data_IF_335144135394
#
_entry.id   IF_335144135394
#
_cell.length_a   1.000
_cell.length_b   1.000
_cell.length_c   1.000
_cell.angle_alpha   90.00
_cell.angle_beta   90.00
_cell.angle_gamma   90.00
#
_symmetry.space_group_name_H-M   'P 1'
#
loop_
_entity.id
_entity.type
_entity.pdbx_description
1 polymer ?
#
# COMPACT_ATOMS: atom_id res chain seq x y z
N UNK A 1 -5.08 -1.06 1.34
CA UNK A 1 -6.21 -1.57 2.97
C UNK A 1 -7.35 -1.58 3.22
N UNK A 2 -8.19 -0.29 3.08
CA UNK A 2 -9.39 -0.38 3.42
C UNK A 2 -10.21 -1.35 2.29
N UNK A 3 -9.89 -1.54 0.62
CA UNK A 3 -10.51 -2.03 -0.15
C UNK A 3 -10.28 -3.32 0.32
N UNK A 4 -9.15 -3.68 0.69
CA UNK A 4 -8.80 -5.44 0.80
C UNK A 4 -10.01 -5.73 1.92
N UNK A 5 -10.20 -4.87 2.95
CA UNK A 5 -11.07 -5.23 4.31
C UNK A 5 -12.38 -5.16 3.58
N UNK A 6 -12.85 -4.46 3.09
CA UNK A 6 -14.01 -3.80 2.04
C UNK A 6 -14.68 -5.16 1.40
N UNK A 7 -13.77 -6.03 0.58
CA UNK A 7 -14.12 -6.61 -0.27
C UNK A 7 -14.14 -8.18 0.16
N UNK A 8 -13.20 -8.13 1.31
CA UNK A 8 -12.97 -9.72 2.31
C UNK A 8 -15.08 -9.28 3.17
N UNK A 9 -15.27 -8.07 3.27
CA UNK A 9 -16.76 -8.15 3.89
C UNK A 9 -17.82 -8.34 3.52
N UNK A 10 -18.22 -7.91 1.93
CA UNK A 10 -18.86 -7.36 1.53
C UNK A 10 -18.54 -7.85 -0.09
N UNK A 11 -18.32 -9.46 -0.51
CA UNK A 11 -17.90 -9.46 -1.83
C UNK A 11 -19.10 -9.16 -3.20
N UNK A 12 -20.20 -9.35 -2.75
CA UNK A 12 -21.14 -9.25 -3.28
C UNK A 12 -21.44 -7.75 -3.96
N UNK A 13 -20.59 -6.69 -3.21
CA UNK A 13 -20.78 -5.27 -3.89
C UNK A 13 -19.45 -4.87 -4.55
N UNK A 14 -18.50 -6.26 -5.34
CA UNK A 14 -17.46 -5.68 -5.41
C UNK A 14 -17.19 -6.50 -6.91
N UNK A 15 -16.92 -5.51 -8.15
CA UNK A 15 -16.80 -6.60 -9.68
C UNK A 15 -15.46 -7.13 -9.69
N UNK A 16 -14.92 -6.12 -9.04
CA UNK A 16 -13.05 -6.69 -9.37
C UNK A 16 -12.30 -5.50 -7.91
N UNK A 17 -11.06 -6.23 -8.02
CA UNK A 17 -10.15 -5.76 -6.68
C UNK A 17 -8.89 -5.61 -7.45
N UNK A 18 -8.45 -4.26 -7.73
CA UNK A 18 -6.80 -3.70 -8.34
C UNK A 18 -6.53 -3.41 -6.73
N UNK A 19 -5.29 -3.96 -5.96
CA UNK A 19 -4.56 -3.10 -5.31
C UNK A 19 -3.12 -2.15 -5.84
N UNK A 20 -3.03 -1.52 -5.07
CA UNK A 20 -0.92 -1.37 -5.67
C UNK A 20 -0.39 -0.84 -4.07
N UNK A 21 0.57 -2.23 -4.25
CA UNK A 21 1.33 -2.13 -2.64
C UNK A 21 0.46 -1.34 -1.72
N UNK A 22 -0.23 -2.18 -1.33
CA UNK A 22 -1.23 -2.28 -0.20
C UNK A 22 -0.33 -2.12 1.18
N UNK A 23 -0.12 -1.20 2.06
CA UNK A 23 0.42 -1.31 3.40
C UNK A 23 0.40 -2.50 4.52
N UNK A 24 -0.10 -3.67 3.85
CA UNK A 24 -0.49 -4.86 4.66
C UNK A 24 0.37 -5.62 5.28
N UNK A 25 1.72 -4.96 5.55
CA UNK A 25 2.94 -5.45 6.36
C UNK A 25 2.23 -7.00 7.18
N UNK A 26 1.75 -6.46 7.91
CA UNK A 26 1.05 -7.96 8.70
C UNK A 26 1.20 -9.15 7.95
N UNK A 27 0.80 -9.00 6.87
CA UNK A 27 0.94 -10.51 5.77
C UNK A 27 2.36 -11.41 5.65
N UNK A 28 3.27 -10.19 5.75
CA UNK A 28 4.70 -11.08 5.03
C UNK A 28 5.14 -10.60 6.15
N UNK A 29 4.71 -10.67 7.74
CA UNK A 29 5.95 -10.54 8.77
C UNK A 29 6.76 -11.85 9.03
N UNK A 30 7.80 -11.86 9.35
CA UNK A 30 9.23 -12.68 9.44
C UNK A 30 9.72 -12.74 8.17
N UNK A 31 9.07 -11.62 6.77
CA UNK A 31 10.44 -11.63 6.04
C UNK A 31 11.46 -10.61 6.49
N UNK A 32 12.86 -10.25 6.24
CA UNK A 32 13.64 -9.54 7.49
C UNK A 32 13.45 -8.10 6.58
N UNK A 33 13.07 -7.64 5.18
CA UNK A 33 12.66 -6.77 4.85
C UNK A 33 11.56 -6.15 5.47
N UNK A 34 10.30 -6.70 5.39
CA UNK A 34 9.07 -6.11 6.07
C UNK A 34 9.80 -5.98 7.46
N UNK A 35 9.97 -6.81 7.95
CA UNK A 35 10.04 -6.88 9.33
C UNK A 35 11.04 -5.28 10.07
N UNK A 36 12.29 -4.90 9.22
CA UNK A 36 12.93 -3.61 9.47
C UNK A 36 12.48 -2.39 8.56
N UNK A 37 11.01 -2.37 7.71
CA UNK A 37 10.35 -1.62 7.19
C UNK A 37 9.50 -1.51 8.54
N UNK A 38 8.36 -2.02 9.07
CA UNK A 38 7.92 -1.87 10.33
C UNK A 38 8.58 -1.43 11.20
N UNK A 39 9.93 -1.52 11.38
CA UNK A 39 10.07 -1.47 12.92
C UNK A 39 10.51 0.16 12.56
N UNK A 40 10.84 0.92 11.61
CA UNK A 40 11.36 1.82 10.67
C UNK A 40 10.30 2.79 11.02
N UNK A 41 9.21 2.55 10.15
CA UNK A 41 7.95 3.11 10.46
C UNK A 41 7.21 3.08 12.23
N UNK A 42 6.82 2.02 12.57
CA UNK A 42 6.34 1.90 13.93
C UNK A 42 7.52 2.95 15.07
N UNK A 43 8.45 3.20 14.80
CA UNK A 43 9.57 4.16 15.89
C UNK A 43 9.26 5.65 15.29
N UNK A 44 8.76 5.52 14.10
CA UNK A 44 8.77 7.01 13.30
C UNK A 44 7.17 7.81 13.73
N UNK A 45 6.17 6.86 13.74
CA UNK A 45 5.20 7.18 14.33
C UNK A 45 4.99 7.44 15.86
N UNK A 46 5.52 6.59 16.49
CA UNK A 46 5.92 6.64 18.24
C UNK A 46 6.81 8.14 18.29
N UNK A 47 8.12 7.89 18.13
CA UNK A 47 9.03 8.73 18.37
C UNK A 47 9.62 9.89 17.72
N UNK A 48 8.59 9.83 16.44
CA UNK A 48 9.26 10.72 15.12
C UNK A 48 8.95 12.44 15.73
N UNK A 49 9.12 13.21 14.43
CA UNK A 49 8.70 14.65 14.58
C UNK A 49 7.17 14.76 14.98
N UNK A 50 6.89 15.89 15.26
CA UNK A 50 5.49 16.20 15.41
C UNK A 50 5.47 17.25 14.88
N UNK A 51 6.10 17.95 14.14
CA UNK A 51 6.00 18.59 13.31
C UNK A 51 5.81 18.15 12.05
N UNK A 52 4.64 18.55 11.24
CA UNK A 52 4.21 18.33 10.08
C UNK A 52 4.63 18.05 8.87
N UNK A 53 5.68 19.01 8.62
CA UNK A 53 7.14 18.62 7.47
C UNK A 53 7.76 17.79 7.55
N UNK A 54 8.53 18.02 8.77
CA UNK A 54 8.97 17.00 9.00
C UNK A 54 8.77 15.13 9.20
N UNK A 55 7.43 15.21 10.06
CA UNK A 55 6.87 14.30 9.82
C UNK A 55 6.63 13.34 9.14
N UNK A 56 6.31 13.98 7.63
CA UNK A 56 6.19 14.05 6.07
C UNK A 56 7.34 13.58 5.78
N UNK A 57 8.17 14.47 5.80
CA UNK A 57 9.52 14.23 5.24
C UNK A 57 10.21 12.87 5.38
N UNK A 58 10.51 12.25 6.72
CA UNK A 58 10.46 11.18 7.35
C UNK A 58 9.88 10.04 6.94
N UNK A 59 8.36 10.06 7.16
CA UNK A 59 7.80 8.99 6.46
C UNK A 59 8.06 8.91 4.37
N UNK A 60 8.05 9.67 4.01
CA UNK A 60 8.62 9.66 2.47
C UNK A 60 9.93 9.12 2.31
N UNK A 61 10.67 9.50 2.93
CA UNK A 61 11.70 8.59 3.09
C UNK A 61 12.16 6.95 3.36
N UNK A 62 11.21 6.77 4.37
CA UNK A 62 10.90 5.48 4.93
C UNK A 62 10.31 4.45 3.79
N UNK A 63 9.34 4.97 3.14
CA UNK A 63 8.34 4.22 2.09
C UNK A 63 9.35 4.21 0.80
N UNK A 64 9.91 4.94 0.72
CA UNK A 64 10.95 5.41 -0.23
C UNK A 64 10.52 5.75 -1.81
N UNK A 65 9.50 6.55 -1.62
CA UNK A 65 8.97 7.28 -2.71
C UNK A 65 9.61 8.79 -2.74
N UNK A 66 9.49 9.29 -4.16
CA UNK A 66 9.81 10.56 -4.40
C UNK A 66 9.22 12.03 -4.40
N UNK A 67 8.41 11.90 -3.19
CA UNK A 67 7.42 12.76 -2.68
C UNK A 67 7.97 13.81 -2.87
N UNK A 68 8.24 15.14 -3.13
CA UNK A 68 8.41 16.53 -2.56
C UNK A 68 7.43 16.90 -1.85
N UNK A 69 7.79 17.14 -0.30
CA UNK A 69 7.39 17.67 0.93
C UNK A 69 7.29 19.25 0.39
N UNK A 70 6.17 20.19 0.21
CA UNK A 70 6.38 21.65 0.01
C UNK A 70 7.03 22.83 1.36
N UNK A 71 7.82 23.29 1.09
CA UNK A 71 8.19 24.63 2.09
C UNK A 71 6.78 24.87 2.90
N UNK A 72 5.93 25.43 2.30
CA UNK A 72 4.65 25.88 2.57
C UNK A 72 3.45 24.62 2.38
N UNK A 73 2.90 24.10 3.38
CA UNK A 73 2.10 22.96 3.47
C UNK A 73 0.33 23.74 2.98
N UNK A 74 0.43 22.90 1.53
CA UNK A 74 -1.45 23.02 1.48
C UNK A 74 -2.73 23.04 2.48
N UNK A 75 -3.06 23.34 2.65
CA UNK A 75 -4.51 23.01 3.56
C UNK A 75 -4.99 21.87 3.49
N UNK A 76 -4.96 20.84 2.30
CA UNK A 76 -5.35 19.39 1.96
C UNK A 76 -4.28 18.63 2.35
N UNK A 77 -3.19 18.98 2.15
CA UNK A 77 -1.68 18.10 2.56
C UNK A 77 -1.62 18.22 4.11
N UNK A 78 -1.83 19.58 4.53
CA UNK A 78 -2.07 19.20 5.95
C UNK A 78 -2.72 18.27 6.64
N UNK A 79 -4.12 18.53 6.18
CA UNK A 79 -5.22 17.59 6.95
C UNK A 79 -4.69 16.31 6.30
N UNK A 80 -4.25 15.63 5.21
CA UNK A 80 -3.77 14.39 4.52
C UNK A 80 -2.61 13.82 5.94
N UNK A 81 -1.84 14.50 6.33
CA UNK A 81 -0.57 14.47 7.11
C UNK A 81 -1.09 14.73 8.78
N UNK A 82 -1.94 15.13 8.83
CA UNK A 82 -2.62 15.29 10.43
C UNK A 82 -3.54 13.78 10.55
N UNK A 83 -4.18 12.92 9.51
CA UNK A 83 -5.31 12.19 9.37
C UNK A 83 -3.85 11.03 9.59
N UNK A 84 -2.88 10.84 8.35
CA UNK A 84 -2.08 10.05 8.47
C UNK A 84 -1.28 9.67 10.60
N UNK A 85 -0.58 10.71 10.67
CA UNK A 85 -0.18 10.46 12.30
C UNK A 85 -1.33 10.19 13.35
N UNK A 86 -2.50 10.22 12.91
CA UNK A 86 -3.85 9.79 13.95
C UNK A 86 -4.42 8.09 13.35
N UNK A 87 -3.99 7.88 12.21
CA UNK A 87 -4.29 6.48 11.77
C UNK A 87 -3.23 5.78 12.54
N UNK A 88 -4.31 4.23 12.98
CA UNK A 88 -3.80 3.10 13.67
C UNK A 88 -2.80 2.71 12.41
N UNK A 89 -1.81 2.01 12.89
CA UNK A 89 -0.59 1.53 12.32
C UNK A 89 -1.57 0.16 11.19
N UNK A 90 -1.19 0.55 10.15
CA UNK A 90 -1.42 -0.33 9.18
C UNK A 90 -1.28 -1.91 8.94
N UNK A 91 0.25 -2.11 9.33
CA UNK A 91 0.93 -3.10 9.62
C UNK A 91 0.06 -4.08 10.65
N UNK A 92 -0.83 -3.62 11.25
CA UNK A 92 -1.47 -4.64 12.80
C UNK A 92 -2.80 -4.88 12.01
N UNK A 93 -3.33 -4.77 11.22
CA UNK A 93 -4.61 -4.81 10.39
C UNK A 93 -4.52 -6.75 9.81
N UNK A 94 -5.49 -6.80 10.52
CA UNK A 94 -5.70 -8.35 10.18
C UNK A 94 -6.60 -8.62 8.57
N UNK A 95 -5.68 -9.00 7.66
CA UNK A 95 -6.60 -9.02 6.23
C UNK A 95 -7.10 -10.89 6.25
N UNK A 96 -8.32 -10.74 5.65
CA UNK A 96 -9.13 -11.76 5.73
C UNK A 96 -8.54 -12.70 4.32
N UNK A 97 -7.62 -13.29 4.21
CA UNK A 97 -7.30 -13.91 3.02
C UNK A 97 -8.32 -14.94 2.67
N UNK A 98 -8.65 -16.08 3.41
CA UNK A 98 -9.33 -17.13 2.87
C UNK A 98 -10.81 -16.35 2.36
N UNK A 99 -11.52 -15.39 2.77
CA UNK A 99 -12.23 -14.54 2.71
C UNK A 99 -12.35 -14.06 1.25
N UNK A 100 -11.07 -13.25 1.03
CA UNK A 100 -10.70 -12.99 -0.39
C UNK A 100 -10.40 -13.80 -1.70
N UNK A 101 -9.86 -15.08 -1.23
CA UNK A 101 -9.75 -15.71 -2.00
C UNK A 101 -10.79 -16.92 -2.68
N UNK A 102 -11.31 -16.95 -1.81
CA UNK A 102 -12.75 -17.51 -1.87
C UNK A 102 -13.88 -16.71 -3.04
N UNK A 103 -13.57 -15.47 -3.03
CA UNK A 103 -14.47 -14.17 -3.37
C UNK A 103 -14.51 -14.19 -5.03
N UNK A 104 -15.86 -14.04 -6.04
CA UNK A 104 -15.75 -14.72 -7.46
C UNK A 104 -15.10 -13.69 -8.15
N UNK A 105 -14.90 -12.42 -7.81
CA UNK A 105 -14.29 -11.08 -8.73
C UNK A 105 -12.82 -11.47 -8.85
N UNK A 106 -12.34 -10.58 -9.99
CA UNK A 106 -11.18 -11.10 -10.39
C UNK A 106 -10.15 -9.84 -9.35
N UNK A 107 -8.83 -10.65 -9.24
CA UNK A 107 -7.95 -9.65 -8.74
C UNK A 107 -6.55 -8.98 -9.28
N UNK A 108 -5.89 -7.83 -9.00
CA UNK A 108 -5.19 -7.88 -9.61
C UNK A 108 -4.18 -6.73 -8.24
N UNK A 109 -3.07 -7.18 -8.38
CA UNK A 109 -1.85 -7.34 -7.49
C UNK A 109 -0.71 -6.21 -8.31
N UNK A 110 -0.02 -5.20 -7.90
CA UNK A 110 0.21 -4.14 -8.48
C UNK A 110 1.81 -3.44 -7.83
N UNK A 111 2.83 -3.97 -8.05
CA UNK A 111 4.03 -3.32 -7.26
C UNK A 111 4.93 -2.27 -8.40
N UNK A 112 5.57 -1.82 -7.70
CA UNK A 112 6.61 -1.02 -8.76
C UNK A 112 8.00 -1.50 -8.26
N UNK A 113 8.36 -2.35 -8.14
CA UNK A 113 9.34 -3.30 -7.63
C UNK A 113 10.58 -1.93 -7.13
N UNK A 114 10.59 -1.61 -6.70
CA UNK A 114 11.46 -0.23 -5.68
C UNK A 114 12.04 -0.77 -4.40
N UNK A 115 11.03 -1.64 -3.84
CA UNK A 115 11.35 -2.09 -1.93
C UNK A 115 10.95 -3.44 -1.45
N UNK A 116 11.45 -4.00 -2.16
CA UNK A 116 11.49 -6.26 -1.05
C UNK A 116 10.47 -6.03 -0.64
N UNK A 117 10.32 -5.20 0.59
CA UNK A 117 9.35 -4.96 1.64
C UNK A 117 7.99 -5.33 1.12
N UNK A 118 7.49 -3.94 -0.08
CA UNK A 118 6.40 -4.09 -0.53
C UNK A 118 5.81 -5.26 -1.68
N UNK A 119 7.17 -5.89 -1.86
CA UNK A 119 6.88 -6.78 -3.55
C UNK A 119 6.76 -7.93 -2.29
N UNK A 120 7.60 -8.17 -1.00
CA UNK A 120 6.93 -9.53 -0.40
C UNK A 120 5.25 -9.45 0.66
N UNK A 121 4.80 -8.27 0.52
CA UNK A 121 3.43 -8.14 0.69
C UNK A 121 2.90 -8.61 -0.93
N UNK A 122 3.16 -8.02 -1.93
CA UNK A 122 2.67 -8.30 -3.09
C UNK A 122 2.38 -9.75 -3.18
N UNK A 123 3.85 -10.83 -3.20
CA UNK A 123 3.76 -11.89 -3.64
C UNK A 123 2.96 -12.92 -2.58
N UNK A 124 2.71 -12.44 -1.23
CA UNK A 124 2.05 -13.39 -0.21
C UNK A 124 0.62 -12.68 -0.76
N UNK A 125 -0.02 -11.77 -1.42
CA UNK A 125 -1.30 -11.45 -1.66
C UNK A 125 -0.98 -12.51 -3.46
N UNK A 126 -0.57 -12.39 -4.30
CA UNK A 126 -0.10 -13.33 -5.28
C UNK A 126 -0.19 -15.05 -5.38
N UNK A 127 0.04 -15.28 -4.47
CA UNK A 127 0.53 -16.63 -3.78
C UNK A 127 -1.19 -16.99 -3.32
N UNK A 128 -1.56 -15.94 -2.00
CA UNK A 128 -3.02 -16.71 -1.16
C UNK A 128 -4.37 -16.17 -1.98
N UNK A 129 -4.11 -15.31 -2.81
CA UNK A 129 -5.75 -14.91 -3.91
C UNK A 129 -4.99 -15.36 -5.04
N UNK A 130 -6.30 -15.70 -5.86
CA UNK A 130 -6.00 -16.00 -7.43
C UNK A 130 -6.01 -14.84 -7.95
N UNK A 131 -4.96 -13.85 -7.53
CA UNK A 131 -4.56 -12.74 -8.31
C UNK A 131 -3.63 -12.38 -9.57
N UNK A 132 -4.00 -11.88 -10.18
CA UNK A 132 -3.22 -11.35 -11.43
C UNK A 132 -2.23 -10.44 -10.72
N UNK A 133 -0.61 -10.62 -11.31
CA UNK A 133 0.20 -10.06 -10.74
C UNK A 133 1.02 -8.90 -11.79
N UNK A 134 1.07 -7.76 -11.70
CA UNK A 134 2.20 -6.81 -12.48
C UNK A 134 2.89 -5.81 -11.62
N UNK A 135 4.36 -5.49 -12.26
CA UNK A 135 5.10 -4.60 -12.15
C UNK A 135 5.48 -3.75 -13.14
N UNK A 136 5.87 -2.88 -12.19
CA UNK A 136 5.50 -1.39 -12.91
C UNK A 136 7.04 -0.85 -12.44
N UNK A 137 8.26 -1.23 -13.02
CA UNK A 137 9.63 -1.00 -12.77
C UNK A 137 10.04 0.47 -12.86
N UNK A 138 10.15 1.50 -12.04
CA UNK A 138 10.92 2.55 -11.82
C UNK A 138 9.75 3.59 -11.47
N UNK A 139 8.69 3.04 -11.04
CA UNK A 139 7.40 3.90 -10.78
C UNK A 139 7.67 4.28 -9.27
N UNK A 140 8.20 3.68 -8.08
CA UNK A 140 8.54 3.67 -6.67
C UNK A 140 7.15 3.22 -6.07
N UNK A 141 6.97 3.85 -5.55
CA UNK A 141 5.60 3.64 -4.27
C UNK A 141 4.39 4.74 -5.51
N UNK A 142 4.64 5.69 -6.13
CA UNK A 142 3.86 6.92 -6.63
C UNK A 142 3.35 5.94 -8.07
N UNK A 143 2.48 4.54 -7.77
CA UNK A 143 2.35 3.47 -8.91
C UNK A 143 1.40 4.57 -9.53
N UNK A 144 0.15 5.42 -8.96
CA UNK A 144 -0.83 6.16 -9.60
C UNK A 144 0.18 7.04 -10.84
N UNK A 145 1.00 7.61 -10.80
CA UNK A 145 1.62 8.74 -11.69
C UNK A 145 2.29 7.75 -12.95
N UNK A 146 2.98 6.56 -12.68
CA UNK A 146 3.64 5.45 -13.49
C UNK A 146 2.91 5.27 -14.86
N UNK A 147 3.72 5.46 -15.96
CA UNK A 147 3.80 5.25 -17.39
C UNK A 147 2.83 3.68 -17.12
N UNK A 148 2.13 3.88 -17.59
CA UNK A 148 1.41 2.53 -18.05
C UNK A 148 0.61 1.88 -16.86
N UNK A 149 0.27 2.64 -15.87
CA UNK A 149 -0.98 2.27 -14.90
C UNK A 149 -2.16 2.46 -15.37
N UNK A 150 -2.28 3.39 -15.84
CA UNK A 150 -3.74 3.15 -16.20
C UNK A 150 -4.01 2.27 -17.26
N UNK A 151 -3.28 2.16 -18.29
CA UNK A 151 -3.45 0.66 -19.28
C UNK A 151 -3.51 -0.39 -18.78
N UNK A 152 -2.52 -0.64 -17.88
CA UNK A 152 -2.76 -1.92 -16.98
C UNK A 152 -3.89 -2.25 -16.12
N UNK A 153 -4.61 -0.76 -15.80
CA UNK A 153 -5.98 -0.93 -14.79
C UNK A 153 -6.94 -1.12 -16.22
N UNK A 154 -6.88 -0.12 -16.99
CA UNK A 154 -7.62 -0.45 -18.59
C UNK A 154 -7.97 -1.90 -18.84
N UNK A 155 -6.99 -2.69 -18.62
CA UNK A 155 -6.60 -3.83 -19.65
C UNK A 155 -7.11 -4.90 -18.46
N UNK A 156 -7.45 -4.70 -17.39
CA UNK A 156 -7.58 -5.53 -16.12
C UNK A 156 -8.78 -5.66 -16.55
N UNK A 157 -9.98 -4.14 -16.61
CA UNK A 157 -11.30 -4.17 -16.51
C UNK A 157 -12.14 -4.40 -17.75
N UNK A 158 -11.15 -4.88 -18.78
CA UNK A 158 -11.77 -5.15 -20.18
C UNK A 158 -12.04 -6.48 -20.64
N UNK A 159 -10.97 -7.58 -19.59
CA UNK A 159 -11.99 -8.61 -19.78
C UNK A 159 -12.50 -9.23 -18.51
#
# INVERSE_FOLDING_TARGET
>A
MIALLIAARRPEAVLSLAVSEPPAFGLARGNPEVDRLVERLDEHFRNGPRELRAFAAGFVEIVGTSATIPEVLPPEVERGIRALMAERPTWEAEIPLDGLAAAPFRKLVISGGHSAAFDAVCDVLEERLPAERAVLPGAGHGLARAPGYPQRLEAFWSE
#
